data_IF_487782988400
#
_entry.id   IF_487782988400
#
_cell.length_a   1.000
_cell.length_b   1.000
_cell.length_c   1.000
_cell.angle_alpha   90.00
_cell.angle_beta   90.00
_cell.angle_gamma   90.00
#
_symmetry.space_group_name_H-M   'P 1'
#
loop_
_entity.id
_entity.type
_entity.pdbx_description
1 polymer ?
#
# COMPACT_ATOMS: atom_id res chain seq x y z
N UNK A 1 5.06 -25.32 -4.84
CA UNK A 1 5.14 -24.21 -6.01
C UNK A 1 5.07 -22.43 -5.40
N UNK A 2 5.75 -21.38 -5.52
CA UNK A 2 6.28 -20.89 -5.51
C UNK A 2 5.26 -19.49 -6.62
N UNK A 3 4.36 -18.64 -5.93
CA UNK A 3 3.56 -17.99 -6.70
C UNK A 3 3.95 -16.08 -6.08
N UNK A 4 4.87 -15.90 -7.75
CA UNK A 4 5.03 -14.35 -7.97
C UNK A 4 4.00 -13.53 -7.84
N UNK A 5 2.93 -12.74 -6.88
CA UNK A 5 2.45 -12.03 -7.25
C UNK A 5 2.48 -11.04 -8.21
N UNK A 6 3.94 -10.14 -7.99
CA UNK A 6 3.99 -9.36 -9.06
C UNK A 6 4.53 -9.78 -10.35
N UNK A 7 5.31 -10.71 -10.62
CA UNK A 7 5.14 -11.52 -11.52
C UNK A 7 4.23 -11.81 -12.52
N UNK A 8 2.99 -12.54 -12.18
CA UNK A 8 1.68 -12.85 -12.49
C UNK A 8 1.15 -11.22 -12.70
N UNK A 9 1.15 -10.90 -12.07
CA UNK A 9 0.60 -9.20 -12.85
C UNK A 9 1.48 -8.47 -13.39
N UNK A 10 2.67 -8.63 -13.77
CA UNK A 10 3.55 -7.87 -15.50
C UNK A 10 2.52 -8.84 -16.22
N UNK A 11 2.73 -10.27 -16.08
CA UNK A 11 2.49 -10.78 -17.24
C UNK A 11 0.58 -10.49 -17.54
N UNK A 12 -0.13 -10.65 -16.56
CA UNK A 12 -1.28 -10.24 -16.78
C UNK A 12 -1.69 -8.74 -17.45
N UNK A 13 -0.53 -7.86 -17.32
CA UNK A 13 -0.74 -6.50 -17.95
C UNK A 13 -0.18 -6.58 -19.27
N UNK A 14 0.69 -7.81 -19.37
CA UNK A 14 1.18 -7.72 -21.25
C UNK A 14 2.18 -6.76 -21.88
N UNK A 15 2.50 -5.82 -21.26
CA UNK A 15 3.67 -5.32 -21.37
C UNK A 15 2.89 -3.78 -21.23
N UNK A 16 1.82 -3.71 -20.67
CA UNK A 16 1.11 -2.15 -20.31
C UNK A 16 1.77 -1.55 -19.19
N UNK A 17 2.37 -2.17 -18.45
CA UNK A 17 2.93 -1.78 -17.27
C UNK A 17 4.73 -2.40 -16.78
N UNK A 18 5.28 -1.54 -16.65
CA UNK A 18 6.69 -1.88 -15.76
C UNK A 18 6.61 -1.47 -14.27
N UNK A 19 7.85 -2.35 -13.75
CA UNK A 19 8.34 -1.94 -12.38
C UNK A 19 8.57 -0.28 -12.36
N UNK A 20 8.90 0.29 -11.65
CA UNK A 20 9.62 1.42 -11.62
C UNK A 20 10.30 1.78 -10.18
N UNK A 21 9.99 0.97 -9.16
CA UNK A 21 10.42 1.13 -7.87
C UNK A 21 10.21 -0.30 -6.65
N UNK A 22 10.88 -1.12 -5.89
CA UNK A 22 10.13 -1.68 -5.12
C UNK A 22 10.60 -1.66 -3.65
N UNK A 23 10.03 -1.51 -2.31
CA UNK A 23 10.56 -2.05 -1.25
C UNK A 23 10.20 -3.22 -1.01
N UNK A 24 10.87 -4.01 -0.11
CA UNK A 24 10.74 -5.79 0.35
C UNK A 24 10.97 -5.10 1.93
N UNK A 25 9.62 -5.87 2.13
CA UNK A 25 9.17 -5.71 3.92
C UNK A 25 8.97 -6.64 4.57
N UNK A 26 8.79 -7.97 3.98
CA UNK A 26 9.13 -8.83 4.59
C UNK A 26 10.00 -10.45 3.12
N UNK A 27 10.89 -11.22 4.23
CA UNK A 27 11.60 -12.24 3.17
C UNK A 27 11.82 -13.36 4.50
N UNK A 28 10.59 -14.24 4.55
CA UNK A 28 10.80 -15.56 4.91
C UNK A 28 11.25 -16.03 4.44
N UNK A 29 12.48 -17.22 4.70
CA UNK A 29 13.22 -18.09 3.80
C UNK A 29 12.54 -19.22 4.69
N UNK A 30 11.69 -20.41 3.36
CA UNK A 30 11.21 -21.34 3.73
C UNK A 30 11.21 -22.02 5.56
N UNK A 31 9.90 -21.55 5.70
CA UNK A 31 9.82 -22.04 7.26
C UNK A 31 8.83 -23.43 7.39
N UNK A 32 9.62 -24.56 7.94
CA UNK A 32 9.02 -26.01 7.68
C UNK A 32 7.78 -26.03 8.42
N UNK A 33 6.87 -26.51 7.60
CA UNK A 33 5.76 -27.02 8.42
C UNK A 33 4.83 -28.16 8.01
N UNK A 34 4.15 -28.53 9.10
CA UNK A 34 3.47 -30.35 8.58
C UNK A 34 2.22 -29.85 7.88
N UNK A 35 2.13 -30.81 7.10
CA UNK A 35 0.25 -30.77 6.75
C UNK A 35 -0.02 -32.48 7.20
N UNK A 36 -0.88 -32.15 8.16
CA UNK A 36 -1.51 -33.78 8.46
C UNK A 36 -0.49 -34.52 9.54
N UNK A 37 0.51 -33.98 10.10
CA UNK A 37 0.92 -34.44 10.83
C UNK A 37 1.90 -35.45 10.07
N UNK A 38 2.06 -35.52 9.10
CA UNK A 38 3.05 -36.31 8.11
C UNK A 38 4.68 -36.53 8.40
N UNK A 39 5.55 -36.94 7.75
CA UNK A 39 6.54 -37.28 8.11
C UNK A 39 7.61 -36.17 6.84
N UNK A 40 7.45 -35.53 6.25
CA UNK A 40 7.83 -34.80 4.89
C UNK A 40 7.32 -33.11 5.49
N UNK A 41 8.05 -32.21 6.01
CA UNK A 41 7.45 -31.15 5.98
C UNK A 41 7.32 -30.47 4.49
N UNK A 42 6.54 -29.59 4.29
CA UNK A 42 6.30 -28.25 3.46
C UNK A 42 7.04 -27.32 3.52
N UNK A 43 7.28 -26.15 3.11
CA UNK A 43 8.07 -25.21 3.48
C UNK A 43 7.26 -24.03 3.20
N UNK A 44 6.71 -22.78 3.95
CA UNK A 44 6.33 -21.86 3.81
C UNK A 44 7.43 -20.36 3.24
N UNK A 45 7.20 -19.89 2.24
CA UNK A 45 8.36 -18.54 1.92
C UNK A 45 7.05 -17.47 1.81
N UNK A 46 7.87 -16.38 2.70
CA UNK A 46 6.65 -15.33 2.34
C UNK A 46 7.58 -14.52 1.67
N UNK A 47 7.31 -13.68 0.99
CA UNK A 47 7.85 -12.45 0.23
C UNK A 47 6.66 -11.07 -0.02
N UNK A 48 7.07 -9.93 1.14
CA UNK A 48 5.71 -9.06 1.00
C UNK A 48 7.01 -7.83 0.27
N UNK A 49 6.12 -7.42 -0.58
CA UNK A 49 6.62 -6.11 -1.26
C UNK A 49 5.71 -4.76 -1.09
N UNK A 50 5.81 -3.94 -1.57
CA UNK A 50 5.43 -2.50 -2.16
C UNK A 50 5.97 -1.59 -3.54
N UNK A 51 5.00 -2.13 -4.67
CA UNK A 51 5.37 -1.81 -6.03
C UNK A 51 4.86 -0.59 -6.46
N UNK A 52 5.59 0.13 -7.06
CA UNK A 52 5.04 1.15 -8.12
C UNK A 52 5.33 0.93 -9.37
N UNK A 53 4.27 0.80 -10.09
CA UNK A 53 4.49 0.14 -11.60
C UNK A 53 4.22 1.59 -12.69
N UNK A 54 4.21 1.79 -13.56
CA UNK A 54 4.10 2.73 -14.40
C UNK A 54 4.49 2.39 -16.26
N UNK A 55 3.75 3.40 -16.87
CA UNK A 55 3.62 2.96 -18.53
C UNK A 55 4.96 2.96 -18.78
N UNK A 56 5.42 2.33 -19.69
CA UNK A 56 6.76 2.55 -20.78
C UNK A 56 6.65 3.15 -21.23
N UNK A 57 7.99 4.45 -20.96
CA UNK A 57 8.02 5.60 -21.83
C UNK A 57 7.58 6.66 -20.66
N UNK A 58 7.20 6.36 -19.72
CA UNK A 58 7.52 7.48 -18.76
C UNK A 58 8.58 7.13 -17.78
N UNK A 59 9.47 8.42 -17.75
CA UNK A 59 10.84 8.23 -17.42
C UNK A 59 10.77 8.74 -15.81
N UNK A 60 11.28 8.01 -15.19
CA UNK A 60 11.17 8.42 -13.29
C UNK A 60 12.71 7.41 -13.08
N UNK A 61 12.55 7.96 -11.70
CA UNK A 61 13.72 7.91 -11.30
C UNK A 61 13.16 7.48 -9.75
N UNK A 62 14.26 6.25 -9.26
CA UNK A 62 13.99 6.41 -7.83
C UNK A 62 14.60 7.19 -7.00
N UNK A 63 13.79 7.42 -5.69
CA UNK A 63 13.82 8.30 -4.64
C UNK A 63 15.13 7.78 -3.95
N UNK A 64 16.22 9.14 -3.83
CA UNK A 64 17.33 8.05 -2.86
C UNK A 64 16.38 8.70 -1.45
N UNK A 65 17.11 8.03 -0.91
CA UNK A 65 16.29 8.29 1.00
C UNK A 65 18.18 7.50 1.64
N UNK A 66 18.99 7.84 1.36
CA UNK A 66 20.18 6.99 1.45
C UNK A 66 20.59 8.29 2.82
N UNK A 67 19.90 9.26 2.71
CA UNK A 67 20.20 10.29 4.01
C UNK A 67 19.12 10.59 5.62
N UNK A 68 18.37 9.72 4.81
CA UNK A 68 17.54 9.42 6.16
C UNK A 68 16.83 8.32 6.87
N UNK A 69 16.86 7.23 5.48
CA UNK A 69 16.98 5.86 5.66
C UNK A 69 17.73 5.27 6.80
N UNK A 70 17.29 4.56 7.89
CA UNK A 70 18.29 3.88 8.71
C UNK A 70 18.25 2.29 8.08
N UNK A 71 16.78 1.32 7.55
CA UNK A 71 17.06 0.51 7.03
C UNK A 71 16.63 0.19 5.47
N UNK A 72 17.78 0.47 4.35
CA UNK A 72 17.12 -0.12 3.15
C UNK A 72 16.86 -1.26 2.60
N UNK A 73 16.00 -1.15 2.07
CA UNK A 73 15.61 -2.38 1.33
C UNK A 73 14.91 -2.37 0.05
N UNK A 74 15.74 -2.88 -1.20
CA UNK A 74 15.97 -2.75 -2.44
C UNK A 74 15.66 -1.62 -3.00
N UNK A 75 14.95 -0.60 -3.68
CA UNK A 75 14.40 0.37 -4.16
C UNK A 75 14.09 1.96 -2.99
N UNK A 76 13.45 1.49 -1.87
CA UNK A 76 13.13 1.68 -0.38
C UNK A 76 13.48 1.49 0.67
N UNK A 77 13.05 1.81 1.47
CA UNK A 77 13.52 1.92 2.91
C UNK A 77 12.23 1.36 4.13
N UNK A 78 12.82 0.26 4.78
CA UNK A 78 11.39 0.08 5.97
C UNK A 78 11.60 0.69 6.95
N UNK A 79 10.45 0.53 7.75
CA UNK A 79 10.23 1.74 9.00
C UNK A 79 11.21 1.40 10.33
N UNK A 80 11.36 2.16 10.97
CA UNK A 80 11.86 1.75 12.11
C UNK A 80 11.45 1.36 13.44
N UNK A 81 10.12 1.09 13.13
CA UNK A 81 8.88 1.04 14.23
C UNK A 81 8.26 -0.77 13.38
N UNK A 82 8.92 -1.86 13.98
CA UNK A 82 8.22 -3.01 13.36
C UNK A 82 7.47 -3.57 14.93
N UNK A 83 6.76 -4.53 14.03
CA UNK A 83 6.22 -5.60 14.63
C UNK A 83 6.62 -6.27 14.73
N UNK A 84 6.87 -7.37 16.15
CA UNK A 84 7.80 -8.52 16.36
C UNK A 84 8.03 -8.75 18.20
N UNK A 85 8.97 -9.10 18.17
CA UNK A 85 9.02 -10.81 17.52
C UNK A 85 7.69 -11.72 17.18
N UNK A 86 7.19 -12.30 16.25
CA UNK A 86 6.31 -13.23 16.17
C UNK A 86 6.93 -14.85 16.51
N UNK A 87 7.04 -14.92 17.35
CA UNK A 87 7.91 -16.41 17.80
C UNK A 87 7.70 -17.73 17.49
N UNK A 88 8.81 -18.50 16.43
CA UNK A 88 8.01 -19.92 15.97
C UNK A 88 8.98 -20.62 16.64
N UNK A 89 8.33 -21.78 16.56
CA UNK A 89 9.31 -23.14 16.98
C UNK A 89 10.92 -23.01 16.12
N UNK A 90 10.60 -22.52 14.99
CA UNK A 90 12.00 -22.61 14.42
C UNK A 90 12.66 -21.12 14.21
N UNK A 91 12.13 -20.05 14.20
CA UNK A 91 12.45 -18.57 14.50
C UNK A 91 11.82 -17.49 14.56
N UNK A 92 12.40 -16.35 15.12
CA UNK A 92 11.51 -15.00 15.47
C UNK A 92 11.50 -14.52 13.79
N UNK A 93 10.26 -13.95 13.78
CA UNK A 93 9.67 -13.51 12.44
C UNK A 93 9.42 -12.33 12.63
N UNK A 94 9.69 -11.37 12.35
CA UNK A 94 9.67 -9.50 12.63
C UNK A 94 8.46 -9.35 10.79
N UNK A 95 7.53 -8.84 11.56
CA UNK A 95 6.88 -7.96 10.22
C UNK A 95 7.08 -6.50 10.28
N UNK A 96 7.51 -6.21 9.15
CA UNK A 96 8.61 -4.77 8.66
C UNK A 96 7.51 -4.08 7.55
N UNK A 97 7.38 -3.23 7.50
CA UNK A 97 6.76 -2.35 6.43
C UNK A 97 7.65 -1.07 6.17
N UNK A 98 7.10 -0.74 4.59
CA UNK A 98 8.47 0.12 4.46
C UNK A 98 7.81 1.36 3.30
N UNK A 99 8.10 2.08 2.72
CA UNK A 99 8.04 3.16 1.81
C UNK A 99 8.82 2.80 0.44
N UNK A 100 8.29 3.24 -0.60
CA UNK A 100 9.01 3.48 -1.48
C UNK A 100 8.45 4.85 -2.51
N UNK A 101 9.41 5.02 -2.99
CA UNK A 101 9.20 6.69 -3.83
C UNK A 101 9.86 6.45 -5.50
N UNK A 102 9.19 7.47 -6.19
CA UNK A 102 9.74 7.49 -7.87
C UNK A 102 9.51 8.94 -8.08
N UNK A 103 10.53 9.80 -8.68
CA UNK A 103 10.62 11.05 -8.95
C UNK A 103 9.75 11.25 -10.57
N UNK A 104 8.71 11.71 -11.52
CA UNK A 104 8.76 11.65 -12.91
C UNK A 104 8.54 13.15 -13.27
N UNK A 105 8.66 13.64 -14.29
CA UNK A 105 8.31 14.68 -15.27
C UNK A 105 7.16 14.49 -15.89
N UNK A 106 6.35 14.97 -16.04
CA UNK A 106 4.97 14.85 -17.06
C UNK A 106 4.38 16.22 -17.20
N UNK A 107 4.60 16.48 -18.84
CA UNK A 107 4.22 17.64 -18.95
C UNK A 107 4.61 18.91 -18.80
N UNK A 108 5.84 18.57 -18.01
CA UNK A 108 7.24 19.83 -17.76
C UNK A 108 6.43 19.93 -16.49
N UNK A 109 5.56 19.40 -15.53
CA UNK A 109 5.45 19.65 -14.32
C UNK A 109 6.13 18.25 -13.53
N UNK A 110 7.13 18.34 -12.11
CA UNK A 110 8.05 17.82 -11.59
C UNK A 110 6.73 16.97 -10.35
N UNK A 111 7.08 15.35 -9.90
CA UNK A 111 5.77 14.80 -9.23
C UNK A 111 6.82 13.65 -8.89
N UNK A 112 6.56 13.65 -7.51
CA UNK A 112 7.03 12.77 -6.57
C UNK A 112 5.66 11.64 -6.12
N UNK A 113 5.41 10.55 -6.50
CA UNK A 113 4.96 9.20 -6.12
C UNK A 113 5.38 8.49 -5.06
N UNK A 114 4.74 8.12 -3.82
CA UNK A 114 5.11 7.42 -2.94
C UNK A 114 4.12 6.41 -2.36
N UNK A 115 4.97 5.03 -2.51
CA UNK A 115 3.98 4.61 -1.91
C UNK A 115 4.46 3.77 -0.76
N UNK A 116 3.45 3.16 -0.01
CA UNK A 116 3.32 2.72 1.70
C UNK A 116 2.23 1.68 1.78
N UNK A 117 2.78 0.48 2.92
CA UNK A 117 1.62 -0.28 3.71
C UNK A 117 2.22 0.14 5.22
N UNK A 118 1.38 0.89 6.10
CA UNK A 118 1.44 0.78 7.72
C UNK A 118 0.76 -0.30 8.05
N UNK A 119 1.32 -0.46 9.45
CA UNK A 119 0.79 -1.53 10.49
C UNK A 119 -0.51 -1.53 10.25
N UNK A 120 -1.48 -2.39 10.68
CA UNK A 120 -2.56 -2.75 11.34
C UNK A 120 -2.52 -2.35 12.53
N UNK A 121 -3.82 -1.95 13.04
CA UNK A 121 -4.30 -1.24 14.43
C UNK A 121 -5.15 -2.06 15.14
N UNK A 122 -5.49 -3.71 14.98
CA UNK A 122 -6.27 -4.01 15.36
C UNK A 122 -4.88 -5.22 16.68
N UNK A 123 -5.73 -5.28 17.59
CA UNK A 123 -5.49 -6.32 18.47
C UNK A 123 -4.87 -7.75 17.78
N UNK A 124 -3.16 -8.14 18.74
CA UNK A 124 -2.71 -7.44 19.82
C UNK A 124 -1.80 -6.67 19.48
N UNK A 125 -2.02 -6.04 17.81
CA UNK A 125 -1.08 -4.91 17.57
C UNK A 125 -1.39 -3.40 18.14
N UNK A 126 -0.35 -2.92 18.88
CA UNK A 126 -0.77 -1.59 19.61
C UNK A 126 -0.82 -0.49 18.67
N UNK A 127 -2.04 0.69 18.33
CA UNK A 127 -2.15 1.58 17.34
C UNK A 127 -1.13 2.53 17.33
N UNK A 128 -0.25 3.05 18.38
CA UNK A 128 0.89 3.56 18.30
C UNK A 128 1.89 3.10 17.18
N UNK A 129 2.07 1.59 17.17
CA UNK A 129 2.99 1.69 15.80
C UNK A 129 2.81 2.05 14.84
N UNK A 130 1.48 2.35 14.54
CA UNK A 130 0.84 2.56 13.39
C UNK A 130 1.22 3.96 13.05
N UNK A 131 0.54 4.69 14.13
CA UNK A 131 1.06 6.25 13.92
C UNK A 131 2.39 6.39 14.50
N UNK A 132 3.86 5.78 14.87
CA UNK A 132 4.73 6.33 14.70
C UNK A 132 5.60 5.98 13.27
N UNK A 133 5.08 4.78 12.78
CA UNK A 133 5.27 4.55 11.20
C UNK A 133 4.93 5.88 10.03
N UNK A 134 3.54 6.40 10.48
CA UNK A 134 2.98 7.53 9.96
C UNK A 134 3.94 8.62 9.89
N UNK A 135 4.21 9.26 11.03
CA UNK A 135 5.20 10.21 12.01
C UNK A 135 6.31 10.31 11.17
N UNK A 136 7.38 9.37 11.26
CA UNK A 136 8.46 8.87 10.35
C UNK A 136 8.54 8.95 8.90
N UNK A 137 7.02 8.83 8.44
CA UNK A 137 6.86 8.87 6.33
C UNK A 137 6.98 10.25 6.70
N UNK A 138 6.01 10.86 7.36
CA UNK A 138 5.58 12.43 6.94
C UNK A 138 7.00 13.19 7.21
N UNK A 139 7.79 13.05 8.43
CA UNK A 139 9.34 13.60 8.59
C UNK A 139 10.23 13.12 7.50
N UNK A 140 10.03 12.16 6.75
CA UNK A 140 10.80 11.66 5.66
C UNK A 140 10.51 12.21 4.09
N UNK A 141 9.12 12.41 4.03
CA UNK A 141 8.78 13.01 2.94
C UNK A 141 9.27 14.66 3.28
N UNK A 142 9.07 15.72 4.17
CA UNK A 142 9.18 16.75 4.72
C UNK A 142 10.82 16.90 4.45
N UNK A 143 11.31 15.97 4.68
CA UNK A 143 12.88 16.58 4.77
C UNK A 143 13.76 16.03 3.14
N UNK A 144 13.11 14.99 1.88
CA UNK A 144 13.26 14.92 1.04
C UNK A 144 12.73 15.35 0.02
N UNK A 145 11.07 15.59 -0.21
CA UNK A 145 10.63 16.46 -1.29
C UNK A 145 11.20 17.63 -1.72
N UNK A 146 11.57 17.99 -2.83
CA UNK A 146 11.89 19.43 -3.09
C UNK A 146 10.49 20.16 -3.19
N UNK A 147 10.06 21.28 -2.75
CA UNK A 147 9.19 22.17 -2.27
C UNK A 147 8.44 22.07 -3.58
N UNK A 148 8.70 22.58 -4.82
CA UNK A 148 8.65 22.86 -6.27
C UNK A 148 8.18 21.39 -6.61
N UNK A 149 8.15 20.24 -6.12
CA UNK A 149 7.59 18.86 -7.08
C UNK A 149 6.64 18.55 -5.70
N UNK A 150 5.18 18.33 -7.04
CA UNK A 150 3.78 18.08 -5.99
C UNK A 150 4.42 16.10 -5.92
N UNK A 151 3.91 16.57 -4.69
CA UNK A 151 3.98 14.99 -3.69
C UNK A 151 2.49 14.36 -3.94
N UNK A 152 2.70 12.58 -4.02
CA UNK A 152 1.13 11.96 -4.24
C UNK A 152 1.86 10.34 -3.57
N UNK A 153 0.84 10.43 -2.09
CA UNK A 153 1.54 9.35 -1.39
C UNK A 153 -0.30 8.71 -1.53
N UNK A 154 0.19 7.29 -1.75
CA UNK A 154 -0.55 6.19 -1.72
C UNK A 154 -0.37 5.14 -1.22
N UNK A 155 -1.74 4.13 -0.75
CA UNK A 155 -1.29 3.26 -0.32
C UNK A 155 -2.21 2.60 0.70
N UNK A 156 -2.30 1.21 1.41
CA UNK A 156 -3.00 1.08 2.54
C UNK A 156 -2.41 1.69 3.94
N UNK A 157 -3.19 2.97 4.12
CA UNK A 157 -2.57 3.37 5.49
C UNK A 157 -3.42 2.68 7.07
N UNK A 158 -4.01 1.82 6.67
CA UNK A 158 -4.30 1.16 7.75
C UNK A 158 -5.50 1.69 8.95
N UNK A 159 -5.45 3.05 8.16
CA UNK A 159 -6.21 4.25 8.73
C UNK A 159 -7.51 4.92 8.27
N UNK A 160 -8.63 4.46 8.82
CA UNK A 160 -9.61 4.87 8.12
C UNK A 160 -10.15 6.67 8.49
N UNK A 161 -10.80 7.54 8.16
CA UNK A 161 -11.59 8.54 8.21
C UNK A 161 -12.33 8.45 9.37
N UNK A 162 -13.06 7.47 9.59
CA UNK A 162 -13.59 7.13 10.76
C UNK A 162 -12.98 7.18 12.13
N UNK A 163 -11.89 6.71 12.24
CA UNK A 163 -11.17 6.55 13.07
C UNK A 163 -10.83 7.22 14.51
N UNK A 164 -11.71 7.09 15.48
CA UNK A 164 -12.28 7.49 16.84
C UNK A 164 -10.82 8.59 17.57
N UNK A 165 -9.83 7.86 17.84
CA UNK A 165 -8.48 8.08 18.49
C UNK A 165 -7.44 9.58 18.00
N UNK A 166 -7.46 10.03 18.72
CA UNK A 166 -6.20 10.76 18.32
C UNK A 166 -4.50 10.63 17.47
N UNK A 167 -4.58 11.26 16.85
CA UNK A 167 -3.00 10.87 16.38
C UNK A 167 -3.02 9.75 15.35
N UNK A 168 -4.10 9.20 14.85
CA UNK A 168 -4.21 8.00 13.77
C UNK A 168 -3.49 8.57 12.26
N UNK A 169 -2.63 7.68 11.94
CA UNK A 169 -1.87 7.98 10.72
C UNK A 169 -3.27 9.11 9.52
N UNK A 170 -4.18 8.70 9.95
CA UNK A 170 -5.22 9.58 8.36
C UNK A 170 -5.01 10.62 8.97
N UNK A 171 -4.83 11.27 10.43
CA UNK A 171 -5.33 12.42 11.41
C UNK A 171 -3.58 13.32 11.20
N UNK A 172 -2.79 12.19 11.20
CA UNK A 172 -1.54 12.67 11.34
C UNK A 172 -0.83 13.58 9.49
N UNK A 173 -1.80 12.87 8.40
CA UNK A 173 -1.49 13.28 7.53
C UNK A 173 -1.94 14.57 6.87
N UNK A 174 -3.19 14.50 7.25
CA UNK A 174 -4.10 15.83 7.11
C UNK A 174 -3.62 17.25 7.92
N UNK A 175 -2.90 16.61 8.88
CA UNK A 175 -2.34 17.62 10.12
C UNK A 175 -1.10 18.54 9.47
N UNK A 176 -0.65 17.49 8.57
CA UNK A 176 0.79 17.96 7.99
C UNK A 176 0.77 18.13 6.61
N UNK A 177 -0.49 19.19 6.03
CA UNK A 177 -0.81 19.51 5.42
C UNK A 177 -1.34 18.31 3.54
N UNK A 178 -1.54 17.28 3.91
CA UNK A 178 -1.73 16.50 2.86
C UNK A 178 -3.53 16.46 3.10
N UNK A 179 -3.80 16.53 1.15
CA UNK A 179 -5.67 16.65 0.99
C UNK A 179 -5.39 15.11 0.55
N UNK A 180 -6.67 14.32 1.44
CA UNK A 180 -7.13 13.24 0.77
C UNK A 180 -8.22 13.54 -0.08
N UNK A 181 -7.63 12.68 -1.25
CA UNK A 181 -8.21 12.96 -2.72
C UNK A 181 -9.37 12.58 -2.96
N UNK A 182 -10.06 11.78 -2.14
CA UNK A 182 -11.41 10.88 -2.32
C UNK A 182 -12.65 12.35 -1.66
N UNK A 183 -11.72 13.22 -0.84
CA UNK A 183 -12.78 13.97 -0.13
C UNK A 183 -12.95 15.25 -1.23
N UNK A 184 -12.12 15.57 -1.92
CA UNK A 184 -12.16 16.42 -2.88
C UNK A 184 -13.25 16.38 -4.05
N UNK A 185 -13.43 14.70 -4.34
CA UNK A 185 -14.68 14.28 -5.33
C UNK A 185 -15.99 14.83 -4.78
N UNK A 186 -16.75 15.26 -6.28
CA UNK A 186 -17.95 15.35 -6.06
C UNK A 186 -19.03 14.50 -5.92
N UNK A 187 -19.98 14.26 -4.66
CA UNK A 187 -20.88 12.98 -4.42
C UNK A 187 -20.14 12.17 -2.88
N UNK A 188 -21.53 12.19 -2.34
CA UNK A 188 -21.02 11.56 -0.50
C UNK A 188 -20.73 9.92 -0.38
N UNK A 189 -20.19 9.76 -1.31
CA UNK A 189 -20.41 7.61 -1.34
C UNK A 189 -18.83 7.85 -0.14
N UNK A 190 -18.79 6.87 0.37
CA UNK A 190 -17.88 6.58 1.21
C UNK A 190 -16.50 6.37 0.60
N UNK A 191 -16.29 5.62 -0.07
CA UNK A 191 -15.50 4.66 -1.12
C UNK A 191 -14.50 3.83 -0.09
N UNK A 192 -15.53 2.63 0.40
CA UNK A 192 -14.57 1.51 1.53
C UNK A 192 -14.03 0.80 0.56
N UNK A 193 -12.95 0.47 0.85
CA UNK A 193 -11.71 -0.44 0.41
C UNK A 193 -11.54 -1.89 0.87
N UNK A 194 -11.48 -1.48 2.37
CA UNK A 194 -11.50 -3.31 3.17
C UNK A 194 -12.75 -3.45 3.62
N UNK A 195 -12.84 -4.94 4.01
CA UNK A 195 -12.11 -5.79 3.81
C UNK A 195 -13.45 -7.14 3.13
N UNK A 196 -13.21 -7.65 2.59
CA UNK A 196 -13.73 -8.97 2.29
C UNK A 196 -13.27 -10.27 2.60
N UNK A 197 -13.99 -11.27 3.23
CA UNK A 197 -13.85 -12.50 4.04
C UNK A 197 -12.71 -13.04 3.79
N UNK A 198 -11.90 -13.57 4.21
CA UNK A 198 -9.98 -13.62 4.50
C UNK A 198 -10.35 -15.00 3.52
N UNK A 199 -11.24 -15.25 3.24
CA UNK A 199 -11.16 -16.64 2.00
C UNK A 199 -11.91 -16.24 0.58
N UNK A 200 -11.94 -15.24 0.92
CA UNK A 200 -12.47 -14.17 -0.27
C UNK A 200 -14.03 -14.47 -1.19
N UNK A 201 -14.39 -15.78 -0.30
CA UNK A 201 -15.72 -16.64 -0.87
C UNK A 201 -16.79 -15.99 -0.61
N UNK A 202 -17.14 -14.86 0.19
CA UNK A 202 -18.23 -13.89 0.42
C UNK A 202 -18.86 -13.38 -0.96
N UNK A 203 -20.40 -14.21 -1.00
CA UNK A 203 -21.11 -13.36 -2.29
C UNK A 203 -21.36 -12.28 -2.81
N UNK A 204 -21.40 -10.84 -1.72
CA UNK A 204 -21.94 -9.66 -1.99
C UNK A 204 -20.54 -8.95 -1.70
N UNK A 205 -19.89 -8.23 -1.90
CA UNK A 205 -19.01 -7.36 -1.44
C UNK A 205 -19.55 -6.97 0.10
N UNK A 206 -18.78 -6.97 1.17
CA UNK A 206 -18.81 -6.43 2.33
C UNK A 206 -17.72 -5.73 2.53
N UNK A 207 -17.21 -4.54 2.03
CA UNK A 207 -16.11 -3.55 2.32
C UNK A 207 -16.73 -2.46 3.56
N UNK A 208 -16.29 -2.11 4.44
CA UNK A 208 -16.63 -1.27 5.70
C UNK A 208 -16.01 -0.30 6.04
N UNK A 209 -14.43 -0.47 5.48
CA UNK A 209 -13.60 0.39 6.25
C UNK A 209 -12.98 1.40 4.63
N UNK A 210 -12.17 2.25 4.69
CA UNK A 210 -11.63 3.26 3.76
C UNK A 210 -10.05 3.43 4.10
N UNK A 211 -9.42 2.34 4.22
CA UNK A 211 -8.04 2.51 4.46
C UNK A 211 -6.57 2.52 3.00
N UNK A 212 -7.20 1.86 1.59
CA UNK A 212 -6.94 2.32 0.95
C UNK A 212 -6.74 3.68 0.47
N UNK A 213 -5.65 4.69 0.63
CA UNK A 213 -5.62 5.98 0.22
C UNK A 213 -4.90 6.71 -0.98
N UNK A 214 -5.12 7.81 -1.60
CA UNK A 214 -4.53 8.63 -2.34
C UNK A 214 -4.61 9.97 -1.65
N UNK A 215 -3.51 10.15 -1.28
CA UNK A 215 -3.20 11.60 -0.53
C UNK A 215 -2.16 12.37 -1.97
N UNK A 216 -2.78 14.28 -1.27
CA UNK A 216 -1.90 14.82 -2.25
C UNK A 216 -1.07 16.01 -1.47
N UNK A 217 -0.19 16.50 -1.93
CA UNK A 217 0.54 18.01 -0.93
C UNK A 217 0.66 18.80 -2.00
N UNK A 218 -0.71 19.33 -2.60
CA UNK A 218 -0.45 20.38 -3.87
C UNK A 218 -1.94 21.25 -3.42
N UNK A 219 -1.62 22.52 -3.38
CA UNK A 219 -2.90 23.46 -3.32
C UNK A 219 -3.52 23.72 -4.16
N UNK A 220 -3.21 23.94 -5.74
CA UNK A 220 -3.83 23.79 -6.63
C UNK A 220 -4.26 22.72 -7.19
N UNK A 221 -5.18 21.53 -6.96
CA UNK A 221 -5.38 20.72 -7.73
C UNK A 221 -7.18 20.43 -8.24
N UNK A 222 -7.63 19.44 -9.12
CA UNK A 222 -8.64 19.25 -9.03
C UNK A 222 -8.78 17.54 -9.18
N UNK A 223 -10.07 17.02 -8.38
CA UNK A 223 -10.00 15.26 -8.53
C UNK A 223 -11.02 15.41 -9.62
N UNK A 224 -10.72 14.94 -11.04
CA UNK A 224 -11.60 14.78 -11.97
C UNK A 224 -12.81 13.63 -11.90
N UNK A 225 -12.05 12.70 -11.08
CA UNK A 225 -13.06 11.14 -10.90
C UNK A 225 -12.08 10.90 -9.78
N UNK A 226 -12.97 9.75 -8.94
CA UNK A 226 -12.44 8.79 -8.11
C UNK A 226 -13.26 7.62 -7.74
N UNK A 227 -12.74 6.40 -7.85
CA UNK A 227 -13.96 5.33 -7.90
C UNK A 227 -12.95 4.68 -7.15
N UNK A 228 -13.44 3.29 -6.77
CA UNK A 228 -13.33 2.24 -6.01
C UNK A 228 -13.60 1.02 -7.41
N UNK A 229 -12.38 0.05 -7.30
CA UNK A 229 -12.34 -1.20 -8.37
C UNK A 229 -12.28 -2.05 -7.40
N UNK A 230 -12.90 -3.46 -8.31
CA UNK A 230 -13.00 -4.55 -7.55
C UNK A 230 -14.15 -4.87 -6.18
N UNK A 231 -14.77 -3.83 -6.17
CA UNK A 231 -15.95 -3.59 -4.78
C UNK A 231 -17.25 -4.35 -5.67
N UNK A 232 -17.12 -4.91 -7.06
CA UNK A 232 -18.34 -5.31 -7.64
C UNK A 232 -18.47 -6.76 -7.91
N UNK A 233 -19.50 -7.62 -7.50
CA UNK A 233 -19.83 -8.88 -7.73
C UNK A 233 -18.92 -9.42 -9.24
N UNK A 234 -19.04 -8.42 -10.05
CA UNK A 234 -18.71 -9.04 -11.88
C UNK A 234 -17.52 -9.11 -11.44
N UNK A 235 -16.61 -8.24 -10.50
CA UNK A 235 -15.06 -8.77 -10.68
C UNK A 235 -14.58 -9.35 -10.04
N UNK A 236 -15.48 -10.81 -9.39
CA UNK A 236 -14.93 -11.95 -8.59
C UNK A 236 -14.53 -12.89 -10.18
N UNK A 237 -13.21 -13.70 -10.08
CA UNK A 237 -12.85 -14.64 -10.50
C UNK A 237 -14.11 -15.13 -11.07
N UNK A 238 -13.38 -16.56 -12.40
CA UNK A 238 -14.57 -16.96 -13.21
C UNK A 238 -15.30 -17.78 -12.62
N UNK A 239 -16.56 -18.75 -12.73
CA UNK A 239 -17.28 -17.93 -13.27
C UNK A 239 -17.37 -16.60 -12.74
N UNK A 240 -17.81 -15.75 -13.58
CA UNK A 240 -18.38 -14.49 -13.22
C UNK A 240 -19.56 -14.24 -11.89
N UNK A 241 -19.13 -13.66 -10.88
CA UNK A 241 -19.93 -13.64 -9.96
C UNK A 241 -20.17 -14.76 -9.03
N UNK A 242 -19.56 -15.89 -8.98
CA UNK A 242 -19.32 -17.27 -8.71
C UNK A 242 -18.07 -17.47 -7.86
N UNK A 243 -16.65 -16.93 -8.55
CA UNK A 243 -15.64 -17.05 -8.15
C UNK A 243 -15.57 -16.51 -7.00
N UNK A 244 -14.06 -16.57 -6.72
CA UNK A 244 -13.27 -15.88 -5.52
C UNK A 244 -13.16 -13.98 -5.80
N UNK A 245 -13.38 -13.27 -4.91
CA UNK A 245 -13.00 -11.91 -5.22
C UNK A 245 -10.95 -12.00 -5.03
N UNK A 246 -10.64 -11.14 -5.73
CA UNK A 246 -9.27 -10.95 -6.17
C UNK A 246 -8.68 -10.26 -5.29
N UNK A 247 -8.97 -10.11 -4.34
CA UNK A 247 -8.44 -9.45 -3.24
C UNK A 247 -9.60 -8.83 -1.87
N UNK A 248 -8.66 -9.29 -1.11
CA UNK A 248 -9.86 -8.84 0.16
C UNK A 248 -10.11 -7.09 0.08
N UNK A 249 -9.26 -6.61 -0.54
CA UNK A 249 -9.49 -5.23 -0.56
C UNK A 249 -10.23 -4.62 -2.04
N UNK A 250 -10.54 -3.79 -1.92
CA UNK A 250 -10.89 -2.79 -3.18
C UNK A 250 -9.65 -2.09 -4.03
N UNK A 251 -9.37 -1.81 -4.91
CA UNK A 251 -8.37 -0.62 -5.38
C UNK A 251 -8.92 0.56 -5.32
N UNK A 252 -8.37 1.71 -5.28
CA UNK A 252 -8.85 3.66 -5.04
C UNK A 252 -7.93 3.39 -6.65
N UNK A 253 -8.67 4.08 -7.31
CA UNK A 253 -8.41 5.44 -8.52
C UNK A 253 -8.93 6.76 -8.42
N UNK A 254 -7.73 7.28 -8.66
CA UNK A 254 -8.17 8.84 -8.73
C UNK A 254 -7.33 9.47 -10.25
N UNK A 255 -7.98 10.38 -11.34
CA UNK A 255 -7.85 11.14 -12.43
C UNK A 255 -7.63 12.93 -11.30
N UNK A 256 -6.43 13.26 -11.29
CA UNK A 256 -6.12 14.34 -10.87
C UNK A 256 -5.43 15.39 -11.93
N UNK A 257 -5.58 16.21 -11.84
CA UNK A 257 -5.46 17.57 -12.61
C UNK A 257 -5.06 18.70 -11.98
N UNK A 258 -3.58 19.03 -11.99
CA UNK A 258 -2.53 20.01 -11.44
C UNK A 258 -2.57 21.21 -12.21
N UNK A 259 -2.59 22.31 -11.17
CA UNK A 259 -2.57 23.38 -12.31
C UNK A 259 -1.27 24.31 -11.89
#
# INVERSE_FOLDING_TARGET
>A
AFNDHLALTLAALNGAYETAAVVVNLNVPGIPFYLDGNSLPAYLTILDRDVILKHPGVESSVVDYSGVCSKPSADGCNYQFILGPISTPYEDIFVERGYVGVDVTIGGKDYRFVNTHLEVKDPPVPPELQAAQAFELISVLGATTPPERSLLLVGDMNSSPADAWPGTPYSQFLSSGFTDAWTMRPGGVEGLTCCQLEDLSNHKSILNERVDLIFTMEPTQKIKKARVLGDKVSAKTPPHGKGLWASDHGSVAAGIEFY
#
